data_IF_318757135207
#
_entry.id   IF_318757135207
#
_cell.length_a   1.000
_cell.length_b   1.000
_cell.length_c   1.000
_cell.angle_alpha   90.00
_cell.angle_beta   90.00
_cell.angle_gamma   90.00
#
_symmetry.space_group_name_H-M   'P 1'
#
loop_
_entity.id
_entity.type
_entity.pdbx_description
1 polymer ?
#
# COMPACT_ATOMS: atom_id res chain seq x y z
N UNK A 1 0.46 -21.26 39.98
CA UNK A 1 -1.05 -20.54 40.03
C UNK A 1 -1.35 -19.18 40.24
N UNK A 2 -0.93 -18.59 39.09
CA UNK A 2 -1.18 -17.04 38.61
C UNK A 2 -1.93 -16.62 37.65
N UNK A 3 -2.83 -16.55 37.08
CA UNK A 3 -3.28 -16.25 35.58
C UNK A 3 -2.84 -14.69 35.73
N UNK A 4 -1.99 -14.28 34.42
CA UNK A 4 -1.92 -12.93 34.36
C UNK A 4 -3.31 -12.42 33.53
N UNK A 5 -3.59 -11.37 34.09
CA UNK A 5 -4.40 -10.34 33.50
C UNK A 5 -3.91 -9.74 32.39
N UNK A 6 -4.04 -10.10 31.26
CA UNK A 6 -3.51 -9.54 30.19
C UNK A 6 -4.42 -8.09 29.54
N UNK A 7 -3.39 -6.81 30.16
CA UNK A 7 -4.12 -5.62 29.69
C UNK A 7 -4.41 -5.45 28.84
N UNK A 8 -5.94 -6.01 28.31
CA UNK A 8 -6.25 -5.09 26.71
C UNK A 8 -6.39 -4.14 26.39
N UNK A 9 -5.22 -3.11 26.15
CA UNK A 9 -5.15 -1.79 25.38
C UNK A 9 -5.39 -1.65 24.18
N UNK A 10 -6.64 -1.93 24.10
CA UNK A 10 -7.62 -1.28 22.94
C UNK A 10 -8.01 -0.12 23.08
N UNK A 11 -7.42 0.92 23.05
CA UNK A 11 -7.88 2.30 23.20
C UNK A 11 -9.13 2.82 22.75
N UNK A 12 -10.43 2.27 23.40
CA UNK A 12 -11.60 2.58 22.70
C UNK A 12 -12.63 2.00 23.94
N UNK A 13 -13.88 2.82 23.95
CA UNK A 13 -14.50 2.49 25.13
C UNK A 13 -15.76 0.81 25.19
N UNK A 14 -14.66 0.23 24.98
CA UNK A 14 -15.14 -1.11 25.23
C UNK A 14 -14.68 -2.05 26.78
N UNK A 15 -16.10 -2.11 27.71
CA UNK A 15 -16.18 -2.75 28.65
C UNK A 15 -15.05 -3.90 29.49
N UNK A 16 -14.75 -4.65 30.34
CA UNK A 16 -13.71 -5.18 30.55
C UNK A 16 -14.34 -7.01 29.90
N UNK A 17 -16.15 -7.13 30.23
CA UNK A 17 -16.77 -8.24 29.69
C UNK A 17 -16.66 -8.53 27.86
N UNK A 18 -16.40 -7.59 27.78
CA UNK A 18 -15.94 -7.70 25.87
C UNK A 18 -14.92 -8.16 25.27
N UNK A 19 -13.83 -8.14 26.27
CA UNK A 19 -12.65 -8.20 25.71
C UNK A 19 -12.85 -9.91 26.33
N UNK A 20 -13.44 -10.30 27.01
CA UNK A 20 -13.36 -11.73 27.44
C UNK A 20 -14.21 -12.71 26.71
N UNK A 21 -15.90 -11.83 26.22
CA UNK A 21 -16.67 -12.70 25.41
C UNK A 21 -15.94 -12.62 23.95
N UNK A 22 -15.14 -11.83 23.36
CA UNK A 22 -14.30 -12.17 22.49
C UNK A 22 -13.12 -13.23 22.17
N UNK A 23 -12.86 -13.37 23.79
CA UNK A 23 -11.91 -14.21 23.55
C UNK A 23 -12.06 -15.14 23.70
N UNK A 24 -13.36 -15.56 24.33
CA UNK A 24 -14.03 -17.41 24.23
C UNK A 24 -14.80 -17.39 22.64
N UNK A 25 -15.11 -16.54 21.84
CA UNK A 25 -15.41 -16.43 20.52
C UNK A 25 -14.11 -17.07 19.91
N UNK A 26 -13.47 -16.13 19.75
CA UNK A 26 -12.01 -16.03 18.92
C UNK A 26 -11.26 -17.85 19.45
N UNK A 27 -11.53 -18.53 20.71
CA UNK A 27 -10.96 -19.58 20.89
C UNK A 27 -12.32 -20.53 20.70
N UNK A 28 -13.48 -20.53 20.62
CA UNK A 28 -14.10 -21.43 19.88
C UNK A 28 -13.91 -21.74 18.45
N UNK A 29 -13.14 -20.63 17.72
CA UNK A 29 -13.60 -20.61 15.96
C UNK A 29 -11.65 -20.90 15.55
N UNK A 30 -10.68 -20.89 16.58
CA UNK A 30 -9.36 -20.90 15.99
C UNK A 30 -8.54 -21.75 17.23
N UNK A 31 -8.52 -22.76 16.77
CA UNK A 31 -7.39 -23.49 17.34
C UNK A 31 -6.12 -23.55 18.03
N UNK A 32 -5.38 -22.50 17.51
CA UNK A 32 -4.41 -21.87 17.54
C UNK A 32 -3.69 -20.68 17.91
N UNK A 33 -3.10 -20.11 18.21
CA UNK A 33 -2.72 -18.63 19.16
C UNK A 33 -1.81 -18.28 18.12
N UNK A 34 -2.80 -18.28 16.82
CA UNK A 34 -1.15 -16.95 15.77
C UNK A 34 -2.29 -16.73 14.93
N UNK A 35 -1.81 -15.20 14.27
CA UNK A 35 -2.93 -14.79 13.42
C UNK A 35 -1.99 -14.89 12.14
N UNK A 36 -2.64 -15.34 10.71
CA UNK A 36 -1.54 -15.63 9.15
C UNK A 36 -2.17 -14.21 8.50
N UNK A 37 -0.99 -13.65 8.46
CA UNK A 37 -1.03 -12.39 7.59
C UNK A 37 -0.48 -12.77 5.70
N UNK A 38 -0.81 -12.81 5.00
CA UNK A 38 -0.99 -13.37 3.17
C UNK A 38 -0.38 -11.88 2.70
N UNK A 39 0.84 -11.58 2.21
CA UNK A 39 1.59 -10.49 1.49
C UNK A 39 2.19 -9.91 2.56
N UNK A 40 3.89 -9.87 2.34
CA UNK A 40 5.08 -8.91 2.76
C UNK A 40 4.45 -7.39 2.07
N UNK A 41 3.86 -7.11 1.52
CA UNK A 41 3.94 -5.68 1.50
C UNK A 41 4.25 -4.61 2.84
N UNK A 42 3.52 -3.21 2.57
CA UNK A 42 3.21 -2.72 4.00
C UNK A 42 2.29 -2.60 4.30
N UNK A 43 0.98 -2.56 3.86
CA UNK A 43 -0.20 -3.66 4.68
C UNK A 43 -0.21 -4.85 5.39
N UNK A 44 0.63 -5.83 5.19
CA UNK A 44 0.38 -6.91 5.93
C UNK A 44 2.02 -6.94 7.07
N UNK A 45 3.07 -6.18 6.88
CA UNK A 45 4.08 -6.00 7.51
C UNK A 45 3.43 -4.90 8.87
N UNK A 46 2.98 -3.85 8.18
CA UNK A 46 2.21 -3.37 9.37
C UNK A 46 1.08 -4.46 10.41
N UNK A 47 0.15 -4.53 9.39
CA UNK A 47 -0.66 -5.83 10.27
C UNK A 47 0.18 -7.12 11.47
N UNK A 48 1.18 -6.77 10.38
CA UNK A 48 2.18 -8.46 11.67
C UNK A 48 2.79 -7.28 12.65
N UNK A 49 3.34 -6.42 12.67
CA UNK A 49 3.91 -5.53 13.81
C UNK A 49 2.75 -5.17 14.64
N UNK A 50 1.58 -4.54 14.53
CA UNK A 50 0.79 -4.03 14.91
C UNK A 50 0.38 -5.62 15.91
N UNK A 51 0.36 -7.01 15.33
CA UNK A 51 -0.04 -8.35 16.43
C UNK A 51 1.17 -8.33 17.60
N UNK A 52 2.10 -8.03 16.70
CA UNK A 52 3.20 -8.17 17.54
C UNK A 52 3.47 -7.46 18.44
N UNK A 53 3.31 -5.91 18.82
CA UNK A 53 3.26 -4.94 19.67
C UNK A 53 2.01 -5.27 20.51
N UNK A 54 0.60 -5.75 20.52
CA UNK A 54 -0.34 -6.23 21.21
C UNK A 54 -0.32 -7.79 21.63
N UNK A 55 0.87 -8.21 22.01
CA UNK A 55 1.49 -9.80 22.13
C UNK A 55 1.10 -11.22 21.32
N UNK A 56 0.78 -11.07 20.55
CA UNK A 56 0.09 -12.20 19.59
C UNK A 56 1.68 -12.33 19.03
N UNK A 57 0.78 -13.63 18.18
CA UNK A 57 1.86 -14.42 17.37
C UNK A 57 1.72 -14.02 15.94
N UNK A 58 2.49 -14.51 15.19
CA UNK A 58 2.00 -13.94 13.50
C UNK A 58 3.05 -15.22 12.42
N UNK A 59 1.98 -15.75 11.75
CA UNK A 59 2.99 -16.54 9.86
C UNK A 59 2.83 -15.28 9.20
N UNK A 60 3.26 -14.86 8.38
CA UNK A 60 3.35 -13.72 7.35
C UNK A 60 3.80 -14.69 6.14
N UNK A 61 3.09 -15.05 4.97
CA UNK A 61 3.44 -15.69 3.81
C UNK A 61 3.21 -14.88 3.00
N UNK A 62 4.20 -14.59 2.10
CA UNK A 62 4.69 -14.18 0.97
C UNK A 62 5.32 -14.89 -0.51
N UNK A 63 4.65 -14.89 -1.57
CA UNK A 63 4.71 -15.77 -2.72
C UNK A 63 5.97 -15.27 -3.58
N UNK A 64 6.47 -14.23 -3.59
CA UNK A 64 7.65 -13.65 -3.85
C UNK A 64 9.04 -13.61 -2.93
N UNK A 65 9.94 -14.80 -3.94
CA UNK A 65 11.38 -14.44 -2.76
C UNK A 65 11.93 -13.69 -1.43
N UNK A 66 11.25 -12.09 -1.69
CA UNK A 66 11.41 -10.79 -0.70
C UNK A 66 10.48 -10.22 -0.79
N UNK A 67 9.98 -9.78 0.58
CA UNK A 67 8.64 -8.94 1.20
C UNK A 67 9.03 -7.92 0.80
N UNK A 68 8.15 -6.95 0.29
CA UNK A 68 7.85 -5.52 0.01
C UNK A 68 7.01 -5.06 -0.71
N UNK A 69 6.71 -6.23 -1.89
CA UNK A 69 5.50 -5.92 -3.21
C UNK A 69 5.96 -4.66 -3.85
N UNK A 70 4.63 -3.72 -3.89
CA UNK A 70 4.44 -2.76 -4.76
C UNK A 70 4.99 -1.53 -4.00
N UNK A 71 4.91 -1.77 -2.41
CA UNK A 71 5.10 -1.09 -1.31
C UNK A 71 6.42 -0.46 -1.56
N UNK A 72 7.54 -1.08 -1.70
CA UNK A 72 8.64 -0.50 -1.47
C UNK A 72 8.99 0.32 -3.37
N UNK A 73 8.06 0.39 -4.07
CA UNK A 73 8.21 0.61 -5.00
C UNK A 73 7.36 2.51 -5.34
N UNK A 74 6.93 2.88 -3.90
CA UNK A 74 6.32 3.99 -3.97
C UNK A 74 7.06 5.14 -3.17
N UNK A 75 6.91 5.99 -4.28
CA UNK A 75 8.73 7.14 -4.22
C UNK A 75 8.06 8.38 -3.88
N UNK A 76 6.89 8.67 -3.59
CA UNK A 76 5.99 10.44 -3.40
C UNK A 76 6.00 10.63 -2.07
N UNK A 77 5.40 9.57 -1.37
CA UNK A 77 5.10 9.71 0.26
C UNK A 77 4.20 9.15 0.47
N UNK A 78 3.63 9.30 2.16
CA UNK A 78 2.52 8.88 2.63
C UNK A 78 1.90 10.06 3.20
N UNK A 79 0.65 10.32 2.92
CA UNK A 79 -0.62 11.29 3.56
C UNK A 79 -0.51 10.83 4.66
N UNK A 80 -0.18 12.23 5.37
CA UNK A 80 -0.82 12.31 6.89
C UNK A 80 -1.37 14.24 7.01
N UNK A 81 -2.58 14.41 8.02
CA UNK A 81 -3.10 15.50 7.78
C UNK A 81 -3.01 15.65 9.67
N UNK A 82 -2.44 16.92 9.89
CA UNK A 82 -2.80 17.26 11.78
C UNK A 82 -1.34 16.93 12.15
N UNK A 83 -0.50 16.34 11.45
CA UNK A 83 1.03 15.78 11.90
C UNK A 83 2.07 16.33 12.99
N UNK A 84 2.51 15.93 13.66
CA UNK A 84 3.24 16.59 14.48
C UNK A 84 4.58 17.22 13.77
N UNK A 85 4.74 16.85 12.21
CA UNK A 85 5.34 17.32 11.05
C UNK A 85 4.92 18.53 10.61
N UNK A 86 3.43 18.43 10.10
CA UNK A 86 3.24 19.81 9.71
C UNK A 86 2.91 21.07 10.45
N UNK A 87 2.64 20.77 12.01
CA UNK A 87 2.53 21.33 13.31
C UNK A 87 4.28 22.46 13.19
N UNK A 88 5.15 21.58 13.01
CA UNK A 88 6.49 22.12 13.34
C UNK A 88 6.79 23.05 12.03
N UNK A 89 6.16 23.12 11.24
CA UNK A 89 6.30 23.59 9.80
C UNK A 89 5.24 24.81 9.87
N UNK A 90 4.63 24.89 10.76
CA UNK A 90 3.46 26.03 10.38
C UNK A 90 1.99 25.52 8.91
N UNK A 91 2.35 24.08 8.84
CA UNK A 91 1.80 24.41 7.71
C UNK A 91 0.22 23.88 8.26
N UNK A 92 -0.76 24.61 7.76
CA UNK A 92 -2.27 24.40 8.54
C UNK A 92 -3.38 22.93 7.15
N UNK A 93 -3.59 22.01 8.04
CA UNK A 93 -4.13 20.93 7.22
C UNK A 93 -4.81 20.42 8.69
N UNK A 94 -5.70 19.94 8.21
CA UNK A 94 -7.27 19.28 8.77
C UNK A 94 -7.57 17.79 8.33
N UNK A 95 -7.98 17.25 9.39
CA UNK A 95 -8.62 15.98 8.94
C UNK A 95 -9.86 15.42 8.33
N UNK A 96 -10.59 16.70 8.79
CA UNK A 96 -11.63 17.40 7.56
C UNK A 96 -11.05 17.80 6.59
N UNK A 97 -10.32 18.71 5.97
CA UNK A 97 -9.86 18.87 4.80
C UNK A 97 -9.37 17.67 3.77
N UNK A 98 -8.63 17.04 4.82
CA UNK A 98 -8.09 15.68 3.72
C UNK A 98 -9.64 15.14 3.39
N UNK A 99 -10.31 14.86 4.35
CA UNK A 99 -11.50 13.86 4.03
C UNK A 99 -12.10 14.26 2.49
N UNK A 100 -12.24 16.04 3.06
CA UNK A 100 -13.24 16.19 1.68
C UNK A 100 -12.50 16.68 0.60
N UNK A 101 -10.90 16.55 0.58
CA UNK A 101 -10.03 16.42 -0.58
C UNK A 101 -10.21 14.82 -1.22
N UNK A 102 -10.56 13.78 -0.23
CA UNK A 102 -10.39 12.19 -0.32
C UNK A 102 -12.03 11.78 -1.14
N UNK A 103 -12.76 12.95 -0.57
CA UNK A 103 -14.28 12.28 -1.25
C UNK A 103 -14.51 12.83 -2.83
N UNK A 104 -13.94 13.99 -2.50
CA UNK A 104 -13.54 14.97 -3.85
C UNK A 104 -12.88 14.15 -5.08
N UNK A 105 -11.85 13.73 -4.44
CA UNK A 105 -11.13 12.39 -5.06
C UNK A 105 -11.74 11.78 -5.89
N UNK A 106 -12.78 11.29 -5.42
CA UNK A 106 -13.75 9.55 -5.87
C UNK A 106 -14.31 9.08 -5.12
N UNK A 107 -13.04 9.16 -4.01
CA UNK A 107 -14.11 7.96 -2.93
C UNK A 107 -15.62 7.68 -2.42
N UNK A 108 -16.00 6.75 -2.29
CA UNK A 108 -17.61 6.66 -2.02
C UNK A 108 -17.58 5.91 -0.88
N UNK A 109 -16.79 5.60 -0.32
CA UNK A 109 -17.11 4.91 1.35
C UNK A 109 -16.57 5.76 2.81
N UNK A 110 -17.71 6.97 2.95
CA UNK A 110 -16.94 7.75 3.63
C UNK A 110 -16.71 7.49 5.12
N UNK A 111 -17.33 5.95 5.52
CA UNK A 111 -16.90 5.37 6.63
C UNK A 111 -15.32 4.71 6.69
N UNK A 112 -14.62 4.16 5.19
CA UNK A 112 -13.47 3.90 5.15
C UNK A 112 -12.66 5.26 4.88
N UNK A 113 -13.03 6.38 4.74
CA UNK A 113 -12.30 7.21 4.19
C UNK A 113 -11.86 8.36 5.62
N UNK A 114 -13.62 7.95 6.60
CA UNK A 114 -12.85 8.31 7.88
C UNK A 114 -12.28 7.88 8.81
N UNK A 115 -11.89 6.56 8.70
CA UNK A 115 -10.89 5.74 9.31
C UNK A 115 -9.78 6.37 9.10
N UNK A 116 -9.35 6.07 7.18
CA UNK A 116 -7.81 6.64 6.74
C UNK A 116 -7.75 8.03 6.96
N UNK A 117 -8.51 9.31 6.78
CA UNK A 117 -8.05 10.44 7.13
C UNK A 117 -8.08 10.81 8.68
N UNK A 118 -8.70 10.17 9.49
CA UNK A 118 -8.60 9.77 11.10
C UNK A 118 -7.53 9.86 11.72
N UNK A 119 -6.91 8.52 11.16
CA UNK A 119 -6.06 7.92 11.58
C UNK A 119 -4.84 8.44 11.05
N UNK A 120 -4.99 9.09 10.26
CA UNK A 120 -3.32 8.72 9.04
C UNK A 120 -2.28 9.78 10.12
N UNK A 121 -2.61 10.95 10.39
CA UNK A 121 -1.76 11.40 11.36
C UNK A 121 -1.02 10.67 12.66
N UNK A 122 -1.44 9.93 12.88
CA UNK A 122 -1.06 9.31 14.36
C UNK A 122 -0.05 7.98 13.87
N UNK A 123 -0.76 7.68 12.25
CA UNK A 123 0.05 6.51 11.59
C UNK A 123 1.44 6.41 11.28
N UNK A 124 1.45 8.35 10.63
CA UNK A 124 2.81 9.01 10.51
C UNK A 124 3.40 9.25 11.47
N UNK A 125 3.49 9.43 12.50
CA UNK A 125 3.36 9.72 13.98
C UNK A 125 4.47 8.60 14.27
N UNK A 126 3.64 7.44 14.24
CA UNK A 126 4.13 5.96 14.80
C UNK A 126 5.23 5.16 13.94
N UNK A 127 5.05 5.60 12.63
CA UNK A 127 5.83 5.45 11.97
C UNK A 127 7.40 5.86 12.35
N UNK A 128 7.53 7.29 12.49
CA UNK A 128 8.42 8.02 12.79
C UNK A 128 8.98 7.60 14.32
N UNK A 129 8.44 7.44 15.37
CA UNK A 129 8.51 7.06 16.25
C UNK A 129 8.82 5.57 17.24
N UNK A 130 7.92 4.72 16.26
CA UNK A 130 8.18 3.20 16.61
C UNK A 130 9.73 2.32 15.83
N UNK A 131 9.65 3.07 14.10
CA UNK A 131 10.98 2.43 13.37
C UNK A 131 11.95 3.52 13.26
N UNK A 132 11.75 4.83 14.03
CA UNK A 132 12.82 5.89 13.76
C UNK A 132 12.66 6.47 12.34
N UNK A 133 11.62 6.64 11.43
CA UNK A 133 11.46 6.95 10.46
C UNK A 133 11.73 8.47 10.37
N UNK A 134 12.61 9.11 8.81
CA UNK A 134 12.48 10.37 8.31
C UNK A 134 11.31 10.62 7.82
N UNK A 135 10.22 11.51 8.44
CA UNK A 135 9.08 12.14 7.35
C UNK A 135 8.91 13.04 7.59
N UNK A 136 10.17 14.02 7.45
CA UNK A 136 9.88 15.04 7.69
C UNK A 136 10.09 16.56 6.87
N UNK A 137 9.86 16.12 5.36
CA UNK A 137 9.44 16.81 4.47
C UNK A 137 7.90 16.62 3.79
N UNK A 138 7.40 17.48 3.49
CA UNK A 138 6.01 17.27 2.94
C UNK A 138 5.75 18.32 1.92
N UNK A 139 5.24 17.60 1.34
CA UNK A 139 4.56 18.34 -0.10
C UNK A 139 3.42 18.01 -0.67
N UNK A 140 2.90 19.07 -1.08
CA UNK A 140 1.46 19.05 -1.74
C UNK A 140 1.45 17.99 -3.73
N UNK A 141 0.72 17.36 -3.25
CA UNK A 141 0.45 16.30 -4.80
C UNK A 141 -1.18 16.78 -5.17
N UNK A 142 -1.26 16.14 -6.39
CA UNK A 142 -2.51 16.42 -7.01
C UNK A 142 -3.66 16.16 -6.13
N UNK A 143 -4.64 16.89 -6.26
CA UNK A 143 -5.46 16.90 -5.85
C UNK A 143 -5.74 17.31 -4.34
N UNK A 144 -4.59 17.83 -3.72
CA UNK A 144 -4.89 18.02 -1.80
C UNK A 144 -4.33 19.66 -2.45
N UNK A 145 -5.85 19.99 -1.46
CA UNK A 145 -5.16 21.55 -0.67
C UNK A 145 -5.10 22.15 0.08
N UNK A 146 -3.77 20.76 1.24
CA UNK A 146 -2.71 21.41 1.56
C UNK A 146 -1.76 20.48 1.40
N UNK A 147 -0.24 21.06 1.77
CA UNK A 147 0.56 20.00 1.47
C UNK A 147 0.55 19.12 2.98
N UNK A 148 0.51 17.82 2.47
CA UNK A 148 0.35 16.70 3.60
C UNK A 148 1.14 15.08 3.35
N UNK A 149 1.82 15.32 2.35
CA UNK A 149 2.57 13.88 1.80
C UNK A 149 3.91 14.13 2.09
N UNK A 150 4.12 13.38 3.07
CA UNK A 150 5.38 12.87 4.12
C UNK A 150 6.35 12.23 3.49
N UNK A 151 7.47 12.52 3.79
CA UNK A 151 8.33 11.64 2.78
C UNK A 151 9.79 11.98 3.66
N UNK A 152 11.26 11.00 3.37
CA UNK A 152 12.19 11.49 3.81
C UNK A 152 12.95 12.23 2.98
N UNK A 153 14.26 12.65 3.43
CA UNK A 153 15.57 13.51 2.43
C UNK A 153 15.90 12.71 1.92
N UNK A 154 16.15 11.35 2.06
CA UNK A 154 16.86 10.35 1.11
C UNK A 154 15.42 9.44 1.03
N UNK A 155 16.14 8.50 -0.42
CA UNK A 155 15.60 6.89 -0.80
C UNK A 155 14.02 7.75 -0.49
N UNK A 156 13.48 6.43 -1.90
CA UNK A 156 12.07 6.65 -1.86
C UNK A 156 11.31 6.15 -0.36
N UNK A 157 10.07 6.78 -0.12
CA UNK A 157 9.75 6.43 1.21
C UNK A 157 8.76 5.11 1.82
N UNK A 158 8.11 4.56 0.35
CA UNK A 158 7.76 3.25 0.26
C UNK A 158 8.89 2.53 0.59
N UNK A 159 10.00 2.33 -0.10
CA UNK A 159 10.77 1.70 0.27
C UNK A 159 11.57 1.55 2.13
N UNK A 160 11.91 3.13 2.85
CA UNK A 160 12.20 2.77 3.66
C UNK A 160 11.49 2.78 4.64
N UNK A 161 10.09 2.77 4.53
CA UNK A 161 9.20 2.52 5.41
C UNK A 161 8.50 1.21 5.43
N UNK A 162 8.65 0.55 4.14
CA UNK A 162 8.66 -1.07 4.34
C UNK A 162 9.53 -2.07 5.14
N UNK A 163 10.45 -1.40 4.54
CA UNK A 163 12.01 -2.25 5.43
C UNK A 163 12.27 -1.99 6.47
N UNK A 164 12.19 -0.56 6.84
CA UNK A 164 11.62 -1.02 8.73
C UNK A 164 11.01 -1.87 9.25
N UNK A 165 9.77 -1.60 9.01
CA UNK A 165 8.68 -2.56 9.42
C UNK A 165 9.11 -4.09 8.98
N UNK A 166 9.49 -4.45 7.97
CA UNK A 166 10.49 -5.95 7.72
C UNK A 166 11.56 -6.11 8.80
N UNK A 167 12.81 -5.06 9.13
CA UNK A 167 13.48 -5.68 10.17
C UNK A 167 12.86 -5.90 11.07
N UNK A 168 11.96 -4.89 11.69
CA UNK A 168 11.47 -5.76 12.98
C UNK A 168 10.41 -6.74 13.01
N UNK A 169 10.08 -7.49 12.23
CA UNK A 169 9.36 -8.81 12.43
C UNK A 169 10.79 -9.24 12.21
N UNK A 170 11.60 -9.38 11.01
CA UNK A 170 12.70 -10.68 11.43
C UNK A 170 13.59 -10.07 12.31
N UNK A 171 14.00 -8.76 13.23
CA UNK A 171 14.19 -9.01 14.80
C UNK A 171 13.41 -9.78 15.97
N UNK A 172 12.56 -10.26 15.56
CA UNK A 172 11.29 -10.47 16.81
C UNK A 172 11.48 -12.12 16.49
N UNK A 173 11.53 -12.44 14.82
CA UNK A 173 11.65 -14.26 14.51
C UNK A 173 12.61 -14.63 14.51
N UNK A 174 14.05 -13.97 14.85
CA UNK A 174 15.05 -14.49 14.94
C UNK A 174 15.23 -14.92 16.71
N UNK A 175 14.75 -13.94 17.60
CA UNK A 175 14.69 -14.36 18.86
C UNK A 175 13.46 -14.85 19.48
N UNK A 176 12.60 -15.41 18.84
CA UNK A 176 11.01 -16.15 19.53
C UNK A 176 10.31 -16.63 18.51
N UNK A 177 9.63 -17.62 19.36
CA UNK A 177 8.44 -17.96 18.04
C UNK A 177 7.20 -17.13 17.50
N UNK A 178 7.39 -16.11 17.95
CA UNK A 178 6.18 -15.27 18.27
C UNK A 178 5.76 -14.28 16.60
N UNK A 179 6.87 -14.45 15.50
CA UNK A 179 7.41 -14.28 14.33
C UNK A 179 7.73 -14.99 13.52
N UNK A 180 7.12 -15.37 12.34
CA UNK A 180 7.55 -15.96 11.33
C UNK A 180 7.69 -15.57 9.72
N UNK A 181 8.36 -15.64 9.09
CA UNK A 181 8.37 -14.72 7.82
C UNK A 181 8.56 -16.08 6.66
N UNK A 182 7.56 -16.48 5.82
CA UNK A 182 7.73 -17.67 4.81
C UNK A 182 7.99 -17.29 3.29
N UNK A 183 8.68 -16.96 2.73
CA UNK A 183 8.92 -16.71 1.19
C UNK A 183 8.69 -17.62 0.57
N UNK A 184 8.51 -17.64 -0.86
CA UNK A 184 8.14 -18.59 -1.78
C UNK A 184 6.97 -19.10 -1.52
N UNK A 185 6.09 -18.49 -0.76
CA UNK A 185 4.56 -19.34 0.06
C UNK A 185 3.71 -18.49 -0.99
N UNK A 186 3.11 -19.45 -1.61
CA UNK A 186 1.77 -18.77 -2.16
C UNK A 186 0.59 -19.41 -1.98
N UNK A 187 -0.06 -18.41 -1.00
CA UNK A 187 -1.30 -18.68 -0.18
C UNK A 187 -2.47 -18.90 -1.70
N UNK A 188 -2.89 -20.61 -1.59
CA UNK A 188 -4.15 -20.71 -2.43
C UNK A 188 -4.95 -20.95 -2.59
N UNK A 189 -5.80 -21.50 -1.12
CA UNK A 189 -7.41 -21.33 -0.67
C UNK A 189 -7.40 -21.11 0.84
N UNK A 190 -8.70 -20.33 0.79
CA UNK A 190 -9.11 -19.96 2.45
C UNK A 190 -9.85 -21.14 2.95
N UNK A 191 -9.45 -21.75 4.05
CA UNK A 191 -10.12 -22.89 4.84
C UNK A 191 -11.28 -22.28 5.54
N UNK A 192 -12.75 -22.71 5.51
CA UNK A 192 -13.59 -22.50 5.94
C UNK A 192 -14.23 -23.48 7.24
N UNK A 193 -14.60 -23.70 8.65
CA UNK A 193 -15.66 -24.35 9.24
C UNK A 193 -17.16 -24.71 8.55
N UNK A 194 -17.50 -25.90 9.71
CA UNK A 194 -18.47 -26.13 8.88
C UNK A 194 -20.01 -24.70 8.95
N UNK A 195 -19.68 -23.70 9.64
CA UNK A 195 -20.34 -22.63 10.45
C UNK A 195 -20.04 -21.54 9.01
N UNK A 196 -18.83 -21.37 7.64
CA UNK A 196 -18.45 -20.73 6.99
C UNK A 196 -17.81 -19.74 7.62
N UNK A 197 -17.11 -19.69 8.96
CA UNK A 197 -16.07 -19.37 9.02
C UNK A 197 -14.84 -19.37 8.41
N UNK A 198 -13.75 -18.37 7.86
CA UNK A 198 -12.45 -18.32 7.71
C UNK A 198 -11.69 -19.02 9.10
N UNK A 199 -11.42 -20.24 8.78
CA UNK A 199 -10.48 -20.76 10.02
C UNK A 199 -8.77 -20.76 9.99
N UNK A 200 -8.69 -20.57 8.77
CA UNK A 200 -6.88 -20.81 8.17
C UNK A 200 -7.07 -20.53 6.55
N UNK A 201 -6.12 -21.30 5.99
CA UNK A 201 -5.46 -21.40 4.73
C UNK A 201 -4.38 -22.54 4.34
N UNK A 202 -3.96 -22.69 3.04
CA UNK A 202 -3.47 -23.72 2.06
C UNK A 202 -2.59 -23.24 1.74
N UNK A 203 -1.42 -22.76 1.68
CA UNK A 203 -0.19 -22.27 0.42
C UNK A 203 0.75 -23.45 0.09
N UNK A 204 1.35 -23.23 -1.07
CA UNK A 204 2.14 -24.10 -1.35
C UNK A 204 3.63 -23.32 -1.54
N UNK A 205 4.87 -24.03 -1.26
CA UNK A 205 5.93 -23.40 -1.15
C UNK A 205 7.12 -24.84 -1.64
N UNK A 206 7.59 -25.08 -2.55
CA UNK A 206 8.74 -25.69 -2.97
C UNK A 206 7.93 -27.01 -3.17
N UNK A 207 6.81 -27.10 -3.97
CA UNK A 207 6.29 -28.18 -4.82
C UNK A 207 5.46 -29.07 -3.64
N UNK A 208 5.28 -28.49 -2.53
CA UNK A 208 4.72 -28.82 -1.09
C UNK A 208 3.59 -28.21 -0.95
N UNK A 209 2.02 -28.81 -0.40
CA UNK A 209 1.29 -28.09 0.33
C UNK A 209 1.19 -28.00 1.84
N UNK A 210 1.02 -26.55 2.04
CA UNK A 210 0.50 -26.71 3.42
C UNK A 210 -0.44 -26.50 4.58
N UNK A 211 -0.60 -26.26 5.31
CA UNK A 211 -1.94 -25.78 6.10
C UNK A 211 -1.37 -25.09 7.34
N UNK A 212 -1.95 -23.55 7.65
CA UNK A 212 -1.90 -22.91 8.73
C UNK A 212 -3.35 -22.56 9.09
N UNK A 213 -3.67 -22.62 10.24
CA UNK A 213 -4.82 -22.16 11.29
C UNK A 213 -4.64 -21.23 11.93
N UNK A 214 -5.93 -20.34 12.15
CA UNK A 214 -5.66 -18.70 12.88
C UNK A 214 -6.77 -17.77 12.11
N UNK A 215 -6.86 -16.80 12.70
CA UNK A 215 -7.48 -15.79 11.90
C UNK A 215 -6.94 -14.97 10.53
N UNK A 216 -6.79 -15.00 9.31
CA UNK A 216 -6.16 -15.09 8.59
C UNK A 216 -6.55 -13.19 7.54
N UNK A 217 -5.58 -12.80 7.85
CA UNK A 217 -5.69 -11.09 6.94
C UNK A 217 -4.76 -10.94 5.76
N UNK A 218 -5.80 -10.89 5.11
CA UNK A 218 -4.94 -10.65 3.08
C UNK A 218 -4.41 -9.25 2.82
N UNK A 219 -3.51 -9.21 2.70
CA UNK A 219 -2.86 -8.12 2.41
C UNK A 219 -1.87 -8.10 1.28
N UNK A 220 -2.58 -8.78 0.46
CA UNK A 220 -1.89 -9.32 -0.85
C UNK A 220 -1.62 -8.28 -2.29
N UNK A 221 -2.26 -7.41 -2.01
CA UNK A 221 -1.94 -5.75 -2.92
C UNK A 221 -2.93 -6.07 -4.05
N UNK A 222 -3.26 -5.62 -5.47
CA UNK A 222 -3.72 -5.39 -6.40
C UNK A 222 -3.73 -6.45 -7.25
N UNK A 223 -4.28 -6.37 -8.90
CA UNK A 223 -4.36 -6.91 -9.27
C UNK A 223 -3.89 -6.23 -11.09
N UNK A 224 -3.09 -5.38 -11.25
CA UNK A 224 -2.88 -4.35 -12.26
C UNK A 224 -1.86 -4.93 -12.68
N UNK A 225 -1.21 -6.46 -12.90
CA UNK A 225 -0.41 -6.90 -13.74
C UNK A 225 -0.60 -8.22 -14.40
N UNK A 226 -1.67 -8.70 -14.35
CA UNK A 226 -2.31 -9.85 -14.60
C UNK A 226 -3.09 -9.73 -15.89
N UNK A 227 -1.80 -10.06 -16.92
CA UNK A 227 -2.43 -9.66 -18.34
C UNK A 227 -3.17 -11.15 -18.97
N UNK A 228 -3.62 -12.17 -18.34
CA UNK A 228 -3.79 -13.43 -18.70
C UNK A 228 -5.64 -13.13 -19.14
N UNK A 229 -6.01 -13.71 -19.92
CA UNK A 229 -7.73 -13.18 -20.24
C UNK A 229 -8.19 -13.94 -18.98
N UNK A 230 -7.67 -14.55 -18.38
CA UNK A 230 -8.91 -15.00 -16.89
C UNK A 230 -8.26 -13.58 -15.61
N UNK A 231 -7.46 -12.69 -15.61
CA UNK A 231 -7.66 -11.72 -14.88
C UNK A 231 -8.96 -10.94 -14.39
N UNK A 232 -8.55 -10.28 -13.34
CA UNK A 232 -9.65 -9.68 -12.92
C UNK A 232 -9.38 -8.54 -14.00
N UNK A 233 -7.60 -8.09 -14.55
CA UNK A 233 -8.01 -6.69 -15.55
C UNK A 233 -8.80 -6.65 -16.54
N UNK A 234 -8.85 -8.41 -17.08
CA UNK A 234 -9.72 -8.43 -18.30
C UNK A 234 -10.78 -8.50 -18.47
N UNK A 235 -11.13 -8.92 -17.19
CA UNK A 235 -12.67 -9.04 -16.90
C UNK A 235 -13.84 -7.88 -16.62
N UNK A 236 -13.06 -7.08 -15.71
CA UNK A 236 -13.50 -5.58 -15.40
C UNK A 236 -13.36 -4.27 -16.09
N UNK A 237 -11.77 -4.43 -16.84
CA UNK A 237 -11.34 -3.49 -17.44
C UNK A 237 -10.43 -4.11 -18.66
N UNK A 238 -10.99 -4.18 -19.46
CA UNK A 238 -10.23 -4.91 -20.99
C UNK A 238 -9.76 -3.82 -21.55
N UNK A 239 -10.48 -3.04 -21.60
CA UNK A 239 -10.11 -1.68 -22.69
C UNK A 239 -8.71 -1.10 -21.74
N UNK A 240 -8.48 -1.58 -20.96
CA UNK A 240 -6.79 -1.32 -20.17
C UNK A 240 -5.39 -2.08 -20.14
N UNK A 241 -6.05 -3.61 -20.93
CA UNK A 241 -4.82 -4.49 -21.04
C UNK A 241 -4.01 -4.16 -22.29
N UNK A 242 -4.18 -3.36 -23.08
CA UNK A 242 -2.86 -2.60 -24.06
C UNK A 242 -1.91 -2.46 -23.63
N UNK A 243 -2.38 -1.36 -22.04
CA UNK A 243 -1.35 -0.62 -21.23
C UNK A 243 -0.36 -0.90 -20.55
N UNK A 244 0.38 -0.49 -20.22
CA UNK A 244 1.73 -1.23 -19.86
C UNK A 244 1.25 -1.19 -18.28
N UNK A 245 2.16 -1.21 -16.73
CA UNK A 245 1.87 -1.42 -15.73
C UNK A 245 2.99 -1.11 -15.09
N UNK A 246 2.69 -0.35 -13.69
CA UNK A 246 4.11 -0.33 -12.89
C UNK A 246 4.63 -0.70 -11.42
N UNK A 247 3.63 -1.84 -12.01
CA UNK A 247 3.03 -3.00 -10.64
C UNK A 247 4.14 -4.02 -10.94
N UNK A 248 4.58 -4.83 -10.06
CA UNK A 248 5.83 -5.99 -10.11
C UNK A 248 4.55 -6.98 -10.27
N UNK A 249 5.34 -7.93 -11.13
CA UNK A 249 4.38 -9.27 -12.06
C UNK A 249 3.82 -9.99 -10.74
N UNK A 250 3.94 -10.44 -9.80
CA UNK A 250 3.12 -10.36 -8.78
C UNK A 250 1.72 -9.71 -8.49
N UNK A 251 1.58 -8.92 -8.72
CA UNK A 251 0.08 -8.36 -8.05
C UNK A 251 -0.97 -8.65 -9.62
N UNK A 252 -1.74 -9.91 -9.09
CA UNK A 252 -2.35 -10.47 -9.67
C UNK A 252 -3.68 -11.27 -9.40
N UNK A 253 -4.09 -10.62 -8.15
CA UNK A 253 -5.30 -10.39 -7.66
C UNK A 253 -5.85 -11.27 -7.25
N UNK A 254 -4.80 -12.21 -6.24
CA UNK A 254 -4.69 -14.10 -5.78
C UNK A 254 -5.40 -13.91 -4.76
N UNK A 255 -5.33 -12.65 -3.72
CA UNK A 255 -6.17 -12.93 -2.74
C UNK A 255 -7.77 -12.27 -2.31
N UNK A 256 -7.87 -11.44 -4.00
CA UNK A 256 -9.44 -11.15 -4.18
C UNK A 256 -9.99 -12.49 -5.01
N UNK A 257 -9.57 -13.39 -5.49
CA UNK A 257 -10.01 -14.30 -5.75
C UNK A 257 -10.21 -15.29 -4.44
N UNK A 258 -9.25 -15.63 -3.64
CA UNK A 258 -9.57 -16.45 -2.57
C UNK A 258 -10.15 -16.12 -1.98
N UNK A 259 -11.11 -14.42 -1.40
CA UNK A 259 -11.91 -14.21 -0.45
C UNK A 259 -13.53 -14.17 -1.49
N UNK A 260 -13.27 -14.14 -2.64
CA UNK A 260 -14.63 -14.68 -3.91
C UNK A 260 -15.47 -15.88 -3.46
N UNK A 261 -13.87 -16.66 -3.75
CA UNK A 261 -14.31 -18.32 -3.18
C UNK A 261 -15.21 -18.72 -2.37
N UNK A 262 -14.52 -17.95 -1.31
CA UNK A 262 -15.34 -18.47 0.17
C UNK A 262 -16.52 -17.51 0.27
N UNK A 263 -17.16 -16.96 -0.56
CA UNK A 263 -18.36 -15.93 -0.43
C UNK A 263 -18.15 -14.47 -0.06
N UNK A 264 -16.92 -14.00 0.17
CA UNK A 264 -16.03 -12.74 0.16
C UNK A 264 -17.01 -11.41 -1.09
N UNK A 265 -17.31 -10.28 -0.77
CA UNK A 265 -17.98 -9.69 -1.73
C UNK A 265 -16.46 -8.49 -2.15
N UNK A 266 -16.52 -8.66 -3.41
CA UNK A 266 -15.53 -7.37 -3.85
C UNK A 266 -16.15 -6.10 -3.84
N UNK A 267 -15.80 -5.04 -4.44
CA UNK A 267 -16.71 -3.70 -4.73
C UNK A 267 -15.22 -3.22 -5.63
N UNK A 268 -15.87 -2.61 -6.42
CA UNK A 268 -15.39 -1.54 -7.43
C UNK A 268 -14.15 -2.18 -7.84
N UNK A 269 -14.12 -3.00 -8.56
CA UNK A 269 -13.38 -4.13 -9.08
C UNK A 269 -13.10 -3.14 -10.62
N UNK A 270 -14.12 -2.36 -11.26
CA UNK A 270 -14.06 -1.96 -12.63
C UNK A 270 -13.23 -0.72 -12.55
N UNK A 271 -13.14 0.13 -11.42
CA UNK A 271 -12.29 1.30 -10.70
C UNK A 271 -10.74 0.80 -10.96
N UNK A 272 -10.03 0.98 -11.73
CA UNK A 272 -8.62 0.75 -12.26
C UNK A 272 -8.02 1.92 -12.74
N UNK A 273 -7.11 2.69 -12.19
CA UNK A 273 -6.41 3.68 -11.87
C UNK A 273 -5.33 3.71 -13.11
N UNK A 274 -5.15 4.62 -13.77
CA UNK A 274 -3.86 4.37 -14.86
C UNK A 274 -2.72 6.03 -14.52
N UNK A 275 -1.41 5.56 -14.13
CA UNK A 275 -0.92 6.77 -13.64
C UNK A 275 -0.31 7.60 -15.50
N UNK A 276 -0.18 8.53 -15.18
CA UNK A 276 0.04 9.69 -16.19
C UNK A 276 1.17 9.75 -16.83
N UNK A 277 2.67 9.01 -15.77
CA UNK A 277 4.00 9.35 -16.05
C UNK A 277 4.94 8.19 -16.03
N UNK A 278 4.36 7.16 -16.56
CA UNK A 278 5.49 6.22 -16.95
C UNK A 278 6.59 6.50 -17.97
N UNK A 279 7.61 6.02 -16.93
CA UNK A 279 8.96 6.42 -18.28
C UNK A 279 9.22 5.26 -19.38
N UNK A 280 9.05 5.67 -20.35
CA UNK A 280 9.38 5.15 -21.57
C UNK A 280 10.65 5.23 -22.08
N UNK A 281 11.50 4.28 -22.14
CA UNK A 281 13.12 4.31 -22.35
C UNK A 281 13.02 3.74 -24.00
N UNK A 282 13.71 4.92 -24.40
CA UNK A 282 13.73 4.80 -25.74
C UNK A 282 14.57 3.74 -26.77
N UNK A 283 14.90 2.81 -25.81
CA UNK A 283 15.83 1.11 -26.58
C UNK A 283 14.70 0.33 -25.84
N UNK A 284 13.48 0.35 -25.28
CA UNK A 284 12.69 -0.30 -25.02
C UNK A 284 11.24 0.17 -25.14
N UNK A 285 10.83 0.84 -25.85
CA UNK A 285 9.50 1.67 -25.79
C UNK A 285 8.16 0.90 -25.16
N UNK A 286 8.41 -0.38 -25.56
CA UNK A 286 6.98 -1.20 -25.61
C UNK A 286 7.24 -2.33 -24.47
N UNK A 287 8.29 -1.89 -23.14
CA UNK A 287 8.56 -2.80 -22.00
C UNK A 287 6.96 -2.78 -21.97
N UNK A 288 6.36 -4.03 -21.04
CA UNK A 288 5.33 -4.13 -20.39
C UNK A 288 5.27 -3.14 -18.80
N UNK A 289 6.16 -3.28 -18.38
CA UNK A 289 6.64 -2.90 -17.23
C UNK A 289 7.50 -1.42 -17.07
N UNK A 290 7.01 -0.54 -17.05
CA UNK A 290 7.61 1.10 -16.53
C UNK A 290 7.80 1.42 -15.57
N UNK A 291 9.04 2.34 -15.27
CA UNK A 291 8.95 2.83 -14.23
C UNK A 291 8.40 3.89 -13.80
N UNK A 292 7.87 3.87 -12.76
CA UNK A 292 7.04 5.60 -12.31
C UNK A 292 7.58 6.68 -11.79
N UNK A 293 7.40 7.55 -13.06
CA UNK A 293 8.09 8.83 -12.86
C UNK A 293 7.35 9.63 -11.47
N UNK A 294 7.63 9.92 -10.36
CA UNK A 294 7.00 10.38 -9.11
C UNK A 294 5.92 11.30 -9.40
N UNK A 295 5.14 11.18 -8.95
CA UNK A 295 3.81 12.55 -8.90
C UNK A 295 4.50 13.77 -8.56
N UNK A 296 5.50 13.61 -7.19
CA UNK A 296 6.38 14.36 -6.94
C UNK A 296 6.89 15.54 -7.78
N UNK A 297 7.25 14.91 -8.85
CA UNK A 297 7.93 15.56 -9.99
C UNK A 297 7.30 16.60 -10.43
N UNK A 298 5.36 16.59 -10.79
CA UNK A 298 5.11 17.44 -11.12
C UNK A 298 5.08 18.23 -9.86
N UNK A 299 4.80 17.90 -8.80
CA UNK A 299 4.53 18.68 -7.10
C UNK A 299 5.58 19.38 -7.00
N UNK A 300 6.84 19.73 -7.59
CA UNK A 300 8.16 20.62 -6.96
C UNK A 300 7.90 21.46 -8.56
N UNK A 301 6.87 21.51 -9.18
CA UNK A 301 7.18 22.53 -10.74
C UNK A 301 7.58 21.66 -11.90
N UNK A 302 7.41 20.28 -11.70
CA UNK A 302 7.35 19.89 -13.34
C UNK A 302 6.66 20.19 -14.49
N UNK A 303 6.89 20.23 -15.74
CA UNK A 303 5.50 20.74 -16.54
C UNK A 303 5.56 19.30 -17.39
N UNK A 304 4.59 18.97 -18.04
CA UNK A 304 4.23 18.07 -18.96
C UNK A 304 4.25 18.28 -20.11
N UNK A 305 5.09 18.03 -21.42
CA UNK A 305 4.72 18.64 -22.30
C UNK A 305 4.45 17.80 -23.76
N UNK A 306 3.66 18.13 -24.62
CA UNK A 306 3.40 17.32 -25.88
C UNK A 306 4.80 17.36 -26.80
N UNK A 307 4.76 16.86 -27.82
CA UNK A 307 5.50 16.43 -28.67
C UNK A 307 6.05 17.37 -29.47
N UNK A 308 5.39 19.10 -29.46
CA UNK A 308 5.45 20.23 -30.02
C UNK A 308 6.69 21.05 -29.17
N UNK A 309 6.54 20.49 -27.72
CA UNK A 309 6.99 21.29 -26.97
C UNK A 309 5.98 22.20 -25.58
N UNK A 310 4.77 22.05 -26.14
CA UNK A 310 3.49 23.08 -25.29
C UNK A 310 2.90 21.83 -24.43
N UNK A 311 2.67 22.78 -23.10
CA UNK A 311 1.45 22.66 -21.95
C UNK A 311 0.41 22.49 -22.36
N UNK A 312 -0.01 21.01 -22.03
CA UNK A 312 -1.85 20.49 -22.69
C UNK A 312 -2.17 20.44 -21.44
N UNK A 313 -1.87 20.59 -19.98
CA UNK A 313 -2.58 20.14 -18.85
C UNK A 313 -2.16 20.84 -17.48
N UNK A 314 -2.99 20.90 -16.54
CA UNK A 314 -2.86 21.42 -15.27
C UNK A 314 -1.90 19.99 -14.92
N UNK A 315 -0.83 20.25 -14.27
CA UNK A 315 0.12 19.17 -13.75
C UNK A 315 -0.60 18.71 -12.52
N UNK A 316 -1.42 19.68 -11.80
CA UNK A 316 -1.46 19.34 -10.56
C UNK A 316 -2.84 18.07 -10.58
N UNK A 317 -3.33 18.11 -11.78
CA UNK A 317 -4.76 17.83 -11.43
C UNK A 317 -4.97 16.55 -11.16
N UNK A 318 -5.80 15.37 -11.19
CA UNK A 318 -5.97 14.36 -10.84
C UNK A 318 -5.55 13.25 -11.84
N UNK A 319 -5.28 12.57 -11.44
CA UNK A 319 -4.54 11.27 -12.71
C UNK A 319 -5.62 10.67 -13.67
N UNK A 320 -6.83 10.95 -13.87
CA UNK A 320 -7.80 10.80 -14.69
C UNK A 320 -7.91 12.08 -15.74
N UNK A 321 -7.92 12.55 -15.12
CA UNK A 321 -7.27 14.26 -15.81
C UNK A 321 -6.45 14.33 -16.87
N UNK A 322 -5.44 14.20 -16.15
CA UNK A 322 -3.88 14.69 -16.38
C UNK A 322 -3.69 13.25 -17.59
N UNK A 323 -4.21 11.90 -17.55
CA UNK A 323 -4.31 10.65 -18.13
C UNK A 323 -5.33 11.16 -19.51
N UNK A 324 -6.25 11.65 -19.34
CA UNK A 324 -7.00 11.70 -20.35
C UNK A 324 -7.00 13.20 -21.31
N UNK A 325 -6.10 14.03 -20.79
CA UNK A 325 -5.66 15.00 -21.14
C UNK A 325 -4.14 13.84 -22.25
N UNK A 326 -3.59 13.09 -21.77
CA UNK A 326 -2.51 12.50 -22.85
C UNK A 326 -3.41 12.28 -23.53
N UNK A 327 -4.51 11.37 -23.66
CA UNK A 327 -4.83 10.47 -24.88
C UNK A 327 -5.52 11.05 -25.83
N UNK A 328 -5.84 12.93 -25.61
CA UNK A 328 -6.07 13.48 -27.05
C UNK A 328 -4.91 14.02 -27.59
N UNK A 329 -3.75 13.82 -26.83
CA UNK A 329 -2.19 14.36 -27.37
C UNK A 329 -1.46 13.20 -28.17
N UNK A 330 -0.60 13.16 -29.12
CA UNK A 330 0.36 12.31 -28.98
C UNK A 330 1.60 12.05 -28.77
N UNK A 331 2.36 10.88 -28.28
CA UNK A 331 3.42 10.99 -27.67
C UNK A 331 4.32 11.38 -28.78
N UNK A 332 5.94 11.67 -28.21
CA UNK A 332 6.34 11.98 -27.19
C UNK A 332 5.91 13.08 -26.23
N UNK A 333 5.93 12.86 -24.92
CA UNK A 333 5.11 13.32 -23.87
C UNK A 333 6.91 13.48 -23.01
N UNK A 334 6.78 14.46 -22.38
CA UNK A 334 8.49 15.14 -21.47
C UNK A 334 7.96 15.76 -20.21
N UNK A 335 8.39 15.09 -19.41
CA UNK A 335 8.53 16.05 -18.23
C UNK A 335 9.60 16.54 -17.86
N UNK A 336 9.85 17.75 -17.64
CA UNK A 336 10.50 18.75 -17.70
C UNK A 336 10.18 19.59 -16.57
N UNK A 337 11.55 19.80 -15.96
CA UNK A 337 12.17 20.31 -14.16
C UNK A 337 13.02 21.14 -14.91
N UNK A 338 12.93 22.36 -14.29
CA UNK A 338 14.15 23.82 -14.06
C UNK A 338 14.72 23.21 -13.02
N UNK A 339 15.70 24.22 -12.63
CA UNK A 339 16.34 23.91 -11.71
C UNK A 339 16.36 23.96 -10.06
N UNK A 340 15.55 25.27 -9.76
CA UNK A 340 14.62 24.80 -8.68
C UNK A 340 14.28 23.94 -8.12
N UNK A 341 13.49 23.26 -9.38
CA UNK A 341 12.89 22.38 -8.78
C UNK A 341 13.83 20.64 -8.85
N UNK A 342 14.40 20.33 -9.75
CA UNK A 342 15.28 19.73 -9.61
C UNK A 342 16.36 19.34 -8.48
N UNK A 343 16.54 21.01 -8.04
CA UNK A 343 17.34 20.65 -6.49
C UNK A 343 16.50 20.21 -5.38
N UNK A 344 15.34 20.57 -5.24
CA UNK A 344 14.75 20.46 -4.22
C UNK A 344 14.46 18.83 -4.21
N UNK A 345 14.23 18.57 -5.29
CA UNK A 345 14.40 16.26 -5.73
C UNK A 345 15.55 16.10 -6.28
N UNK A 346 16.73 16.40 -6.21
CA UNK A 346 17.84 16.06 -6.57
C UNK A 346 17.88 14.34 -6.55
N UNK A 347 17.36 13.70 -5.21
CA UNK A 347 17.90 12.48 -5.31
C UNK A 347 16.36 11.46 -6.23
N UNK A 348 15.91 11.84 -6.25
CA UNK A 348 14.79 11.24 -7.54
C UNK A 348 15.00 11.62 -9.05
N UNK A 349 15.94 12.96 -9.37
CA UNK A 349 16.56 13.27 -10.48
C UNK A 349 17.78 12.40 -10.62
N UNK A 350 18.44 12.31 -9.68
CA UNK A 350 19.50 11.14 -9.92
C UNK A 350 19.03 9.58 -9.90
N UNK A 351 17.89 9.27 -9.12
CA UNK A 351 17.50 8.15 -9.38
C UNK A 351 16.86 7.70 -10.77
N UNK A 352 15.89 8.68 -11.60
CA UNK A 352 15.48 8.43 -12.57
C UNK A 352 16.20 8.68 -14.00
N UNK A 353 17.85 9.49 -13.97
CA UNK A 353 18.72 9.41 -15.26
C UNK A 353 18.74 8.09 -15.44
N UNK A 354 18.81 7.77 -16.66
CA UNK A 354 18.78 6.51 -17.61
C UNK A 354 17.60 5.37 -17.07
N UNK A 355 16.58 5.70 -16.75
CA UNK A 355 15.23 4.30 -16.99
C UNK A 355 14.40 5.41 -17.57
N UNK A 356 14.53 6.17 -18.24
CA UNK A 356 13.60 6.69 -19.24
C UNK A 356 13.98 8.45 -20.29
#
# INVERSE_FOLDING_TARGET
>A
SHPGLWNCRLTGPYPPEACATAFRIMATVFPVDQAIVVGGGLAGMSAANTVLENGGRVILLDKSSFCGGNSTKATSGINGAATKTQKAKGIEDSVDLFTSDTLKGGAKKPDVVKVLCGNSGADVDWLMDKFNLDLSLVARLGGHSAPRTHRGKERFPGMTITYALIQMVEKISEKTDRAKIVTKARATQLLTNAEGACVGLVYEKGGMEFQEHGPVILATGGFGADFTQQSLLAQYRPDLMHLPTTNGEHCTGDGIKMGEAIGGRSIDLEWVQVHPTGLVKPDDPDAKIKFLAAEALRGVGGLVLNAHGQRFANELGRRDYVTGEMWKNKPPFRLCLNKAASDEIAWHCKHYTGRG
#
